data_IF_712753297129
#
_entry.id   IF_712753297129
#
_cell.length_a   1.000
_cell.length_b   1.000
_cell.length_c   1.000
_cell.angle_alpha   90.00
_cell.angle_beta   90.00
_cell.angle_gamma   90.00
#
_symmetry.space_group_name_H-M   'P 1'
#
loop_
_entity.id
_entity.type
_entity.pdbx_description
1 polymer ?
#
# COMPACT_ATOMS: atom_id res chain seq x y z
N UNK A 1 -1.13 -2.64 14.69
CA UNK A 1 -2.05 -1.83 14.87
C UNK A 1 -2.42 -1.73 16.13
N UNK A 2 -2.79 -0.47 17.47
CA UNK A 2 -3.41 -1.23 18.90
C UNK A 2 -4.46 -1.02 18.71
N UNK A 3 -5.73 -1.23 19.43
CA UNK A 3 -6.89 -1.47 19.63
C UNK A 3 -7.45 0.41 19.65
N UNK A 4 -7.06 1.70 20.26
CA UNK A 4 -7.35 2.68 20.13
C UNK A 4 -7.17 3.30 18.49
N UNK A 5 -6.06 2.92 18.03
CA UNK A 5 -5.79 3.06 16.70
C UNK A 5 -7.21 2.98 15.73
N UNK A 6 -7.88 1.34 15.94
CA UNK A 6 -8.71 0.86 15.24
C UNK A 6 -10.04 1.68 15.53
N UNK A 7 -10.06 1.79 16.71
CA UNK A 7 -11.23 2.90 17.28
C UNK A 7 -11.28 4.10 16.42
N UNK A 8 -10.78 5.17 16.51
CA UNK A 8 -9.97 5.54 15.92
C UNK A 8 -10.56 5.93 14.52
N UNK A 9 -10.11 5.08 13.66
CA UNK A 9 -10.43 4.41 11.83
C UNK A 9 -11.53 3.84 11.84
N UNK A 10 -12.31 3.29 12.44
CA UNK A 10 -13.57 2.78 13.07
C UNK A 10 -15.01 4.26 12.70
N UNK A 11 -14.35 4.95 13.67
CA UNK A 11 -15.42 6.12 14.22
C UNK A 11 -14.85 7.16 12.94
N UNK A 12 -13.78 7.41 12.24
CA UNK A 12 -13.08 8.19 11.02
C UNK A 12 -13.88 7.70 9.65
N UNK A 13 -14.18 6.33 9.73
CA UNK A 13 -14.59 5.91 8.60
C UNK A 13 -16.09 6.11 8.27
N UNK A 14 -16.62 5.50 9.86
CA UNK A 14 -18.01 5.82 10.27
C UNK A 14 -18.57 7.24 9.26
N UNK A 15 -17.81 8.40 10.08
CA UNK A 15 -18.03 9.84 9.94
C UNK A 15 -18.36 10.43 8.43
N UNK A 16 -17.14 9.64 7.89
CA UNK A 16 -17.07 10.28 6.80
C UNK A 16 -18.69 9.97 5.23
N UNK A 17 -18.93 9.45 5.78
CA UNK A 17 -20.17 8.43 4.90
C UNK A 17 -20.34 8.06 3.61
N UNK A 18 -18.48 7.84 3.55
CA UNK A 18 -18.26 7.47 1.91
C UNK A 18 -18.66 5.99 2.34
N UNK A 19 -18.14 5.16 1.09
CA UNK A 19 -18.19 3.68 0.61
C UNK A 19 -16.45 3.18 1.24
N UNK A 20 -16.46 2.51 1.95
CA UNK A 20 -14.98 1.43 1.95
C UNK A 20 -15.07 -0.20 2.28
N UNK A 21 -13.86 -0.30 1.92
CA UNK A 21 -13.30 -2.00 2.04
C UNK A 21 -12.81 -1.87 2.83
N UNK A 22 -12.58 -2.36 4.15
CA UNK A 22 -11.51 -2.22 4.96
C UNK A 22 -10.51 -3.92 5.52
N UNK A 23 -9.60 -3.90 4.77
CA UNK A 23 -8.78 -5.09 4.96
C UNK A 23 -8.19 -5.13 5.92
N UNK A 24 -8.40 -5.79 7.48
CA UNK A 24 -7.67 -5.78 8.83
C UNK A 24 -7.77 -7.05 9.78
N UNK A 25 -7.20 -7.26 10.12
CA UNK A 25 -6.69 -8.50 11.02
C UNK A 25 -6.37 -8.59 12.53
N UNK A 26 -6.85 -9.35 13.27
CA UNK A 26 -6.83 -9.11 14.55
C UNK A 26 -5.62 -8.88 15.15
N UNK A 27 -5.05 -7.48 15.96
CA UNK A 27 -4.17 -7.47 16.41
C UNK A 27 -3.66 -8.45 17.34
N UNK A 28 -2.33 -8.78 17.34
CA UNK A 28 -1.71 -9.62 18.23
C UNK A 28 -2.56 -9.70 19.65
N UNK A 29 -2.63 -11.04 20.38
CA UNK A 29 -3.32 -10.99 21.11
C UNK A 29 -5.30 -11.02 21.28
N UNK A 30 -5.51 -11.16 19.95
CA UNK A 30 -7.18 -11.19 19.93
C UNK A 30 -6.89 -12.14 18.84
N UNK A 31 -8.56 -12.85 18.81
CA UNK A 31 -8.59 -13.76 18.11
C UNK A 31 -9.94 -12.95 17.03
N UNK A 32 -10.30 -11.97 17.31
CA UNK A 32 -11.20 -11.31 16.31
C UNK A 32 -11.15 -9.96 16.12
N UNK A 33 -10.97 -8.97 14.85
CA UNK A 33 -11.37 -7.45 14.98
C UNK A 33 -12.21 -7.09 15.84
N UNK A 34 -13.67 -8.02 15.33
CA UNK A 34 -15.15 -7.25 15.70
C UNK A 34 -15.32 -6.83 17.10
N UNK A 35 -14.82 -7.19 17.85
CA UNK A 35 -14.96 -6.89 19.44
C UNK A 35 -14.38 -5.37 19.48
N UNK A 36 -13.34 -5.15 19.10
CA UNK A 36 -12.21 -3.90 18.62
C UNK A 36 -13.10 -2.52 17.96
N UNK A 37 -14.44 -2.80 17.21
CA UNK A 37 -14.72 -1.83 16.63
C UNK A 37 -15.81 -1.15 17.70
N UNK A 38 -16.00 0.32 17.61
CA UNK A 38 -17.07 0.75 18.73
C UNK A 38 -18.33 -0.13 18.47
N UNK A 39 -19.28 0.10 19.23
CA UNK A 39 -20.69 -0.78 19.79
C UNK A 39 -21.60 -0.28 18.49
N UNK A 40 -22.60 -0.91 17.73
CA UNK A 40 -22.84 -0.78 16.89
C UNK A 40 -22.47 -0.91 14.87
N UNK A 41 -20.59 -0.72 15.29
CA UNK A 41 -20.17 -0.14 13.89
C UNK A 41 -20.63 -0.97 12.87
N UNK A 42 -20.62 -1.70 12.76
CA UNK A 42 -21.06 -2.72 11.56
C UNK A 42 -22.66 -2.33 11.39
N UNK A 43 -23.36 -2.41 11.93
CA UNK A 43 -24.66 -2.08 11.71
C UNK A 43 -25.15 -0.88 11.33
N UNK A 44 -24.41 0.35 11.41
CA UNK A 44 -24.27 1.46 11.48
C UNK A 44 -23.79 1.38 10.10
N UNK A 45 -22.76 0.82 9.55
CA UNK A 45 -22.33 0.72 8.67
C UNK A 45 -22.41 0.20 7.32
N UNK A 46 -23.74 -0.77 7.44
CA UNK A 46 -23.99 -1.64 6.80
C UNK A 46 -24.59 -1.09 5.41
N UNK A 47 -24.26 -1.60 4.14
CA UNK A 47 -24.65 -1.25 3.31
C UNK A 47 -23.22 -0.06 2.15
N UNK A 48 -22.62 0.64 2.98
CA UNK A 48 -21.85 1.30 2.64
C UNK A 48 -20.06 0.83 3.09
N UNK A 49 -20.09 -0.12 4.15
CA UNK A 49 -18.94 -0.56 4.60
C UNK A 49 -18.63 -2.25 4.28
N UNK A 50 -17.77 -2.47 3.69
CA UNK A 50 -17.44 -4.26 3.91
C UNK A 50 -15.73 -4.20 4.90
N UNK A 51 -15.77 -5.12 5.90
CA UNK A 51 -14.85 -5.21 6.80
C UNK A 51 -14.48 -7.11 6.07
N UNK A 52 -12.89 -7.21 5.92
CA UNK A 52 -12.52 -8.32 5.74
C UNK A 52 -11.01 -8.67 6.25
N UNK A 53 -10.69 -9.99 6.43
CA UNK A 53 -9.78 -10.14 6.69
C UNK A 53 -8.15 -10.65 6.30
N UNK A 54 -8.56 -10.50 4.70
CA UNK A 54 -7.45 -10.76 3.52
C UNK A 54 -8.49 -10.33 2.47
N UNK A 55 -7.88 -10.15 1.06
CA UNK A 55 -8.25 -9.73 0.15
C UNK A 55 -7.05 -10.43 -1.30
N UNK A 56 -6.83 -10.27 -2.53
CA UNK A 56 -6.15 -9.96 -3.57
C UNK A 56 -5.77 -8.55 -3.52
N UNK A 57 -5.35 -7.63 -3.28
CA UNK A 57 -4.55 -6.73 -3.14
C UNK A 57 -4.90 -5.99 -4.18
N UNK A 58 -4.06 -6.74 -5.50
CA UNK A 58 -4.31 -6.39 -6.39
C UNK A 58 -5.32 -6.09 -7.61
N UNK A 59 -6.27 -6.93 -7.52
CA UNK A 59 -7.36 -7.08 -7.75
C UNK A 59 -8.53 -5.99 -7.47
N UNK A 60 -8.58 -5.95 -6.34
CA UNK A 60 -9.03 -4.29 -5.65
C UNK A 60 -8.86 -3.40 -6.16
N UNK A 61 -7.32 -3.16 -6.04
CA UNK A 61 -6.61 -1.94 -6.48
C UNK A 61 -6.91 -1.45 -8.06
N UNK A 62 -7.46 -2.63 -8.30
CA UNK A 62 -7.54 -2.78 -10.10
C UNK A 62 -8.81 -2.31 -10.36
N UNK A 63 -9.34 -2.35 -9.74
CA UNK A 63 -11.29 -2.58 -9.68
C UNK A 63 -11.64 -0.85 -10.01
N UNK A 64 -12.12 -0.32 -10.64
CA UNK A 64 -12.74 0.94 -11.16
C UNK A 64 -13.24 1.45 -10.21
N UNK A 65 -14.47 1.24 -9.01
CA UNK A 65 -14.84 1.67 -8.38
C UNK A 65 -13.59 1.98 -6.81
N UNK A 66 -12.10 1.85 -7.32
CA UNK A 66 -11.80 2.28 -6.36
C UNK A 66 -11.31 3.39 -6.30
N UNK A 67 -11.71 4.26 -5.58
CA UNK A 67 -11.10 5.91 -6.26
C UNK A 67 -9.56 6.45 -5.38
N UNK A 68 -9.51 5.51 -4.27
CA UNK A 68 -8.21 5.81 -2.96
C UNK A 68 -7.82 4.63 -2.12
N UNK A 69 -6.37 4.71 -2.12
CA UNK A 69 -6.06 3.63 -1.09
C UNK A 69 -5.33 4.36 0.03
N UNK A 70 -6.58 3.97 1.60
CA UNK A 70 -5.89 4.24 2.53
C UNK A 70 -4.58 3.30 2.64
N UNK A 71 -3.49 3.78 2.76
CA UNK A 71 -2.12 2.59 3.19
C UNK A 71 -1.33 3.17 4.15
N UNK A 72 -0.59 1.76 4.75
CA UNK A 72 0.02 2.26 5.69
C UNK A 72 1.75 2.30 5.20
N UNK A 73 2.11 2.42 3.92
CA UNK A 73 3.03 2.68 2.99
C UNK A 73 3.95 1.84 2.82
N UNK A 74 3.98 0.38 3.77
CA UNK A 74 4.78 -0.79 3.30
C UNK A 74 5.09 -0.09 1.85
N UNK A 75 6.34 -0.66 1.26
CA UNK A 75 6.96 -0.72 0.17
C UNK A 75 6.39 -1.37 -0.82
N UNK A 76 5.90 -2.69 -0.63
CA UNK A 76 5.10 -3.59 -2.25
C UNK A 76 3.90 -2.65 -2.69
N UNK A 77 3.05 -2.30 -1.22
CA UNK A 77 1.72 -2.16 -1.41
C UNK A 77 1.63 -0.23 -1.87
N UNK A 78 3.09 0.37 -1.74
CA UNK A 78 3.16 1.34 -2.57
C UNK A 78 3.16 1.61 -4.01
N UNK A 79 4.58 0.27 -3.98
CA UNK A 79 4.36 0.15 -5.59
C UNK A 79 3.06 -0.03 -6.51
N UNK A 80 2.55 -0.74 -5.59
CA UNK A 80 1.16 -1.40 -6.57
C UNK A 80 0.26 -0.43 -6.72
N UNK A 81 0.08 0.57 -5.37
CA UNK A 81 -0.73 2.01 -5.98
C UNK A 81 -0.13 2.67 -6.74
N UNK A 82 1.20 3.06 -6.87
CA UNK A 82 2.09 3.82 -8.20
C UNK A 82 1.71 3.05 -9.50
N UNK A 83 1.62 1.70 -9.46
CA UNK A 83 1.38 1.35 -10.98
C UNK A 83 0.41 1.03 -11.09
N UNK A 84 -0.40 1.10 -10.27
CA UNK A 84 -1.93 0.74 -11.05
C UNK A 84 -2.84 2.32 -10.96
N UNK A 85 -1.55 3.51 -10.34
CA UNK A 85 -1.87 4.67 -10.70
C UNK A 85 -3.59 5.32 -9.54
N UNK A 86 -3.47 4.49 -8.15
CA UNK A 86 -3.98 4.71 -7.62
C UNK A 86 -3.50 5.77 -6.18
N UNK A 87 -3.98 6.67 -6.41
CA UNK A 87 -3.60 7.83 -5.06
C UNK A 87 -3.95 7.32 -3.46
N UNK A 88 -3.40 7.83 -2.52
CA UNK A 88 -2.66 7.35 -1.30
C UNK A 88 -3.42 8.24 -0.20
N UNK A 89 -4.48 7.67 0.78
CA UNK A 89 -4.20 8.31 2.02
C UNK A 89 -3.35 7.74 2.89
N UNK A 90 -2.08 8.48 3.20
CA UNK A 90 -0.71 7.75 3.69
C UNK A 90 -0.94 7.47 4.91
N UNK A 91 -1.15 6.48 5.93
CA UNK A 91 -1.15 6.25 6.95
C UNK A 91 -0.16 5.54 7.83
N UNK A 92 2.02 6.30 7.74
CA UNK A 92 2.93 5.57 7.76
C UNK A 92 2.73 4.81 9.33
N UNK A 93 3.02 3.41 10.08
CA UNK A 93 3.08 2.85 11.16
C UNK A 93 4.41 2.56 11.45
N UNK A 94 5.12 1.84 10.98
CA UNK A 94 6.41 1.51 11.56
C UNK A 94 7.16 1.49 10.39
N UNK A 95 8.94 0.97 10.80
CA UNK A 95 10.06 0.69 9.86
C UNK A 95 10.10 2.13 9.04
N UNK A 96 9.79 1.58 7.51
CA UNK A 96 10.69 3.09 6.28
C UNK A 96 9.15 3.37 6.47
N UNK A 97 8.08 3.09 6.67
CA UNK A 97 7.19 3.45 6.25
C UNK A 97 5.94 4.75 6.44
N UNK A 98 6.74 5.83 7.48
CA UNK A 98 7.00 7.05 7.54
C UNK A 98 7.30 7.73 6.69
N UNK A 99 8.73 7.25 5.82
CA UNK A 99 9.22 7.53 5.26
C UNK A 99 8.51 7.78 4.18
N UNK A 100 8.51 6.32 3.62
CA UNK A 100 7.16 6.20 2.37
C UNK A 100 6.31 7.04 2.20
N UNK A 101 5.76 7.56 3.58
CA UNK A 101 4.38 8.23 3.45
C UNK A 101 4.39 9.60 3.47
N UNK A 102 5.90 9.98 3.32
CA UNK A 102 6.57 11.62 3.26
C UNK A 102 6.93 11.16 1.99
N UNK A 103 7.36 10.11 0.92
CA UNK A 103 7.56 10.80 -0.26
C UNK A 103 6.41 10.35 -1.41
N UNK A 104 5.04 9.92 -0.81
CA UNK A 104 3.88 9.80 -1.37
C UNK A 104 3.44 11.29 -1.21
N UNK A 105 3.50 11.90 -0.26
CA UNK A 105 2.82 13.45 0.27
C UNK A 105 3.57 14.36 -0.86
N UNK A 106 4.61 14.57 -0.56
CA UNK A 106 5.97 15.58 -0.15
C UNK A 106 6.45 15.42 -2.04
N UNK A 107 6.74 14.40 -2.37
CA UNK A 107 8.11 14.46 -3.10
C UNK A 107 7.18 14.05 -4.56
N UNK A 108 6.10 12.81 -4.69
CA UNK A 108 5.66 12.35 -5.74
C UNK A 108 4.53 13.02 -5.52
N UNK A 109 4.09 13.59 -4.80
CA UNK A 109 2.47 13.88 -4.72
C UNK A 109 1.58 13.15 -5.21
N UNK A 110 1.20 11.61 -4.85
CA UNK A 110 0.31 11.07 -5.23
C UNK A 110 -0.81 10.85 -4.13
N UNK A 111 -0.77 11.83 -2.77
CA UNK A 111 -1.60 11.45 -2.05
C UNK A 111 -1.00 12.18 -0.63
N UNK A 112 -1.55 11.85 0.27
CA UNK A 112 -1.76 12.81 1.61
C UNK A 112 -1.08 11.78 2.58
N UNK A 113 -0.85 12.46 3.46
CA UNK A 113 -0.16 12.02 5.08
C UNK A 113 -1.08 12.63 6.32
N UNK A 114 -1.54 11.78 6.82
CA UNK A 114 -2.91 11.81 7.94
C UNK A 114 -1.53 12.16 8.99
N UNK A 115 -2.20 12.85 9.54
CA UNK A 115 -1.27 13.89 11.24
C UNK A 115 -1.51 12.99 12.29
N UNK A 116 -0.35 12.75 12.75
CA UNK A 116 -0.38 12.04 13.93
C UNK A 116 -0.63 13.53 15.11
N UNK A 117 -1.55 12.82 15.99
CA UNK A 117 -1.52 13.79 17.30
C UNK A 117 -0.19 13.39 18.68
N UNK A 118 -0.04 14.30 19.51
CA UNK A 118 1.17 14.27 20.13
C UNK A 118 1.22 12.33 20.51
N UNK A 119 0.27 11.98 20.68
CA UNK A 119 0.30 10.15 21.25
C UNK A 119 0.61 9.60 20.36
N UNK A 120 0.87 9.99 19.14
CA UNK A 120 1.49 9.08 17.95
C UNK A 120 0.15 8.01 16.90
N UNK A 121 -1.30 8.53 17.76
CA UNK A 121 -2.16 8.75 17.17
C UNK A 121 -3.11 9.56 15.69
N UNK A 122 -3.31 8.87 15.15
CA UNK A 122 -4.50 9.57 13.96
C UNK A 122 -5.49 9.43 14.63
N UNK A 123 -6.48 10.74 14.66
CA UNK A 123 -7.66 10.82 15.86
C UNK A 123 -8.69 11.06 14.50
N UNK A 124 -9.74 10.35 14.64
CA UNK A 124 -11.22 10.06 14.19
C UNK A 124 -11.27 11.38 12.79
N UNK A 125 -11.30 12.34 13.37
CA UNK A 125 -11.37 13.75 12.51
C UNK A 125 -10.55 14.30 11.56
N UNK A 126 -9.23 13.75 11.83
CA UNK A 126 -8.43 13.59 11.04
C UNK A 126 -8.60 12.61 9.75
N UNK A 127 -8.81 11.44 10.10
CA UNK A 127 -9.39 10.14 9.37
C UNK A 127 -10.52 10.94 8.25
N UNK A 128 -11.33 11.21 9.16
CA UNK A 128 -12.73 11.74 8.30
C UNK A 128 -12.51 13.11 7.29
N UNK A 129 -11.80 14.16 7.52
CA UNK A 129 -11.36 14.98 7.02
C UNK A 129 -10.46 14.39 5.82
N UNK A 130 -9.38 13.74 5.86
CA UNK A 130 -8.74 12.74 5.14
C UNK A 130 -9.30 12.25 3.98
N UNK A 131 -10.25 11.30 4.11
CA UNK A 131 -11.34 10.83 3.54
C UNK A 131 -12.07 11.54 2.54
N UNK A 132 -13.28 12.61 2.88
CA UNK A 132 -13.75 13.52 2.78
C UNK A 132 -13.01 14.01 1.49
N UNK A 133 -11.48 14.47 1.65
CA UNK A 133 -10.89 15.64 1.04
C UNK A 133 -10.62 14.41 -0.05
N UNK A 134 -9.99 13.14 -0.05
CA UNK A 134 -9.86 12.44 -1.26
C UNK A 134 -11.15 12.07 -1.94
N UNK A 135 -12.12 12.02 -1.66
CA UNK A 135 -13.27 11.46 -1.95
C UNK A 135 -13.88 12.66 -2.74
N UNK A 136 -14.19 13.96 -2.21
CA UNK A 136 -14.75 15.15 -3.11
C UNK A 136 -13.96 16.44 -3.28
N UNK A 137 -12.59 16.21 -2.29
CA UNK A 137 -11.91 17.78 -2.40
C UNK A 137 -11.17 18.05 -4.25
N UNK A 138 -11.41 18.86 -4.30
CA UNK A 138 -10.46 19.72 -5.74
C UNK A 138 -8.96 19.05 -5.57
N UNK A 139 -8.66 19.67 -3.95
CA UNK A 139 -6.94 18.92 -3.59
C UNK A 139 -6.52 18.54 -4.02
N UNK A 140 -7.45 17.21 -4.17
CA UNK A 140 -6.69 15.80 -4.32
C UNK A 140 -7.26 14.82 -5.87
N UNK A 141 -7.87 16.31 -6.68
CA UNK A 141 -7.58 16.35 -8.02
C UNK A 141 -5.82 15.70 -8.96
N UNK A 142 -5.58 16.91 -7.96
CA UNK A 142 -4.28 16.76 -8.57
C UNK A 142 -3.16 15.64 -7.54
N UNK A 143 -3.61 14.88 -6.49
CA UNK A 143 -3.01 13.59 -6.82
C UNK A 143 -3.09 12.27 -7.16
N UNK A 144 -4.75 12.11 -7.91
CA UNK A 144 -5.31 11.70 -8.83
C UNK A 144 -4.31 11.60 -10.34
N UNK A 145 -4.60 13.03 -10.79
CA UNK A 145 -3.42 13.27 -11.46
C UNK A 145 -1.47 12.74 -11.96
N UNK A 146 -1.52 12.68 -10.84
CA UNK A 146 0.64 12.36 -10.48
C UNK A 146 -0.07 11.33 -10.26
N UNK A 147 -0.62 10.27 -9.54
CA UNK A 147 -0.73 9.08 -9.51
C UNK A 147 -1.09 8.34 -10.70
N UNK A 148 -2.01 8.91 -11.61
CA UNK A 148 -1.81 8.88 -12.88
C UNK A 148 -0.46 9.10 -14.30
N UNK A 149 0.42 10.19 -13.02
CA UNK A 149 1.57 10.23 -14.34
C UNK A 149 2.34 9.16 -13.74
N UNK A 150 2.52 8.67 -12.66
CA UNK A 150 3.60 8.02 -11.92
C UNK A 150 3.08 6.15 -12.42
N UNK A 151 1.87 5.62 -12.77
CA UNK A 151 1.88 4.36 -13.26
C UNK A 151 2.22 4.76 -14.72
N UNK A 152 1.88 5.70 -15.65
CA UNK A 152 2.81 5.69 -16.95
C UNK A 152 4.10 5.27 -16.97
N UNK A 153 5.06 6.47 -15.96
CA UNK A 153 6.79 6.18 -15.85
C UNK A 153 6.68 4.72 -15.04
N UNK A 154 6.17 4.02 -14.58
CA UNK A 154 6.40 2.64 -13.35
C UNK A 154 6.38 2.02 -15.11
N UNK A 155 5.02 1.70 -15.66
CA UNK A 155 5.01 1.22 -16.88
C UNK A 155 6.44 1.19 -17.72
N UNK A 156 6.46 2.46 -18.54
CA UNK A 156 7.67 2.76 -18.96
C UNK A 156 8.85 2.05 -18.61
N UNK A 157 9.32 2.26 -17.47
CA UNK A 157 10.53 1.50 -16.84
C UNK A 157 10.35 0.09 -16.94
N UNK A 158 9.26 -0.51 -16.97
CA UNK A 158 9.25 -1.85 -17.01
C UNK A 158 8.99 -2.67 -18.27
N UNK A 159 8.56 -2.31 -19.55
CA UNK A 159 8.43 -2.30 -20.61
C UNK A 159 9.63 -2.93 -21.29
N UNK A 160 9.48 -3.69 -22.24
CA UNK A 160 10.69 -4.25 -23.30
C UNK A 160 11.74 -2.77 -23.52
N UNK A 161 13.16 -3.07 -23.32
CA UNK A 161 13.55 -1.73 -23.74
C UNK A 161 13.79 -1.10 -22.62
N UNK A 162 12.54 -1.04 -21.81
CA UNK A 162 12.18 0.05 -20.33
C UNK A 162 13.28 0.43 -19.62
N UNK A 163 13.90 1.55 -18.52
CA UNK A 163 15.02 1.52 -17.91
C UNK A 163 14.94 0.43 -17.00
N UNK A 164 14.46 -0.22 -15.98
CA UNK A 164 13.96 -1.02 -15.41
C UNK A 164 14.46 -2.13 -16.10
N UNK A 165 13.86 -2.75 -16.82
CA UNK A 165 14.12 -4.25 -18.22
C UNK A 165 15.57 -4.04 -18.50
N UNK A 166 15.98 -2.88 -19.02
CA UNK A 166 17.55 -3.05 -19.37
C UNK A 166 18.36 -3.53 -18.42
N UNK A 167 17.84 -2.71 -17.18
CA UNK A 167 18.67 -2.92 -15.78
C UNK A 167 19.03 -4.16 -15.15
N UNK A 168 17.35 -4.85 -15.31
CA UNK A 168 17.75 -6.13 -14.83
C UNK A 168 18.69 -6.87 -16.03
N UNK A 169 18.63 -6.76 -17.31
CA UNK A 169 19.14 -7.53 -18.31
C UNK A 169 20.79 -7.20 -18.15
N UNK A 170 21.17 -5.85 -17.99
CA UNK A 170 22.54 -5.78 -17.43
C UNK A 170 22.92 -6.64 -15.98
N UNK A 171 21.91 -6.59 -15.30
CA UNK A 171 22.72 -7.46 -14.00
C UNK A 171 22.62 -9.21 -14.64
N UNK A 172 21.64 -9.68 -14.88
CA UNK A 172 21.36 -10.55 -15.69
C UNK A 172 22.46 -11.28 -15.88
N UNK A 173 23.23 -9.85 -16.91
CA UNK A 173 24.45 -10.42 -17.73
C UNK A 173 25.68 -10.65 -17.14
N UNK A 174 25.82 -9.77 -16.59
CA UNK A 174 27.00 -9.29 -15.16
C UNK A 174 27.24 -10.57 -14.31
N UNK A 175 26.00 -11.15 -13.59
CA UNK A 175 26.22 -12.58 -12.84
C UNK A 175 26.52 -13.84 -13.91
N UNK A 176 25.76 -13.93 -14.79
CA UNK A 176 25.85 -14.85 -15.77
C UNK A 176 28.15 -15.04 -16.55
N UNK A 177 28.09 -13.61 -16.81
CA UNK A 177 29.60 -13.74 -17.12
C UNK A 177 30.61 -14.07 -15.88
N UNK A 178 30.11 -13.49 -14.86
CA UNK A 178 31.32 -13.98 -13.35
C UNK A 178 30.64 -15.20 -12.42
N UNK A 179 30.33 -16.51 -13.46
CA UNK A 179 30.08 -17.49 -13.03
C UNK A 179 31.24 -18.32 -13.90
N UNK A 180 32.33 -18.73 -13.82
CA UNK A 180 32.76 -19.69 -14.67
C UNK A 180 32.06 -21.00 -14.92
N UNK A 181 31.94 -20.97 -15.96
CA UNK A 181 30.98 -21.99 -16.62
C UNK A 181 31.76 -23.47 -15.86
N UNK A 182 33.28 -23.44 -16.18
CA UNK A 182 34.02 -24.28 -15.55
C UNK A 182 34.15 -25.04 -14.22
N UNK A 183 33.78 -23.80 -13.46
CA UNK A 183 33.53 -24.02 -11.75
C UNK A 183 32.56 -24.35 -11.36
N UNK A 184 30.86 -24.39 -12.28
CA UNK A 184 29.82 -25.00 -12.09
C UNK A 184 29.73 -26.27 -12.78
N UNK A 185 30.63 -26.58 -13.56
CA UNK A 185 30.97 -27.74 -13.78
C UNK A 185 31.87 -29.05 -13.07
N UNK A 186 32.78 -27.78 -12.63
CA UNK A 186 33.77 -29.44 -11.47
C UNK A 186 33.07 -29.53 -10.60
N UNK A 187 32.16 -28.53 -9.71
CA UNK A 187 31.39 -28.60 -8.34
C UNK A 187 30.54 -30.19 -9.20
N UNK A 188 29.48 -29.71 -10.00
CA UNK A 188 28.56 -30.63 -10.56
C UNK A 188 29.43 -32.23 -10.86
N UNK A 189 30.58 -32.15 -11.22
CA UNK A 189 31.28 -33.72 -11.44
C UNK A 189 31.95 -33.80 -9.80
N UNK A 190 32.54 -33.20 -9.13
CA UNK A 190 32.93 -33.39 -7.53
C UNK A 190 31.87 -34.32 -7.26
N UNK A 191 30.95 -33.66 -7.25
CA UNK A 191 29.69 -34.28 -6.17
C UNK A 191 29.16 -35.57 -6.69
N UNK A 192 29.45 -35.34 -8.21
CA UNK A 192 28.93 -36.56 -8.96
C UNK A 192 29.73 -37.76 -8.66
N UNK A 193 31.45 -37.92 -8.67
CA UNK A 193 31.87 -38.84 -8.24
C UNK A 193 32.23 -39.24 -7.04
N UNK A 194 31.69 -38.62 -5.81
CA UNK A 194 31.46 -39.11 -4.23
C UNK A 194 30.27 -39.93 -4.25
N UNK A 195 29.68 -40.36 -5.33
CA UNK A 195 28.79 -41.57 -4.78
C UNK A 195 29.10 -42.97 -5.17
#
# INVERSE_FOLDING_TARGET
MNPHQIEELAMGLERSQHNFLWVIRPPKGHNDIKPLFPAGFLERTRGRGLVVDWCIQLDVLSHPSVSVFLSHCGWNSTLDALSLGIPMLAFGIWADQPTNAKFVADVWKTGMRMRKGEDGIVGRDEIERCVRLAMEGQEFAEARKKSGKWKEVARRAMIEGGSSDANLDQFAREISANIPVSKFISEILESSLHK
#
